data_IF_980921442703
#
_entry.id   IF_980921442703
#
_cell.length_a   1.000
_cell.length_b   1.000
_cell.length_c   1.000
_cell.angle_alpha   90.00
_cell.angle_beta   90.00
_cell.angle_gamma   90.00
#
_symmetry.space_group_name_H-M   'P 1'
#
loop_
_entity.id
_entity.type
_entity.pdbx_description
1 polymer ?
#
# COMPACT_ATOMS: atom_id res chain seq x y z
N UNK A 1 31.62 14.27 -3.17
CA UNK A 1 30.49 14.78 -3.22
C UNK A 1 29.45 14.04 -4.00
N UNK A 2 28.66 12.96 -4.44
CA UNK A 2 28.06 12.54 -4.96
C UNK A 2 26.41 12.77 -4.41
N UNK A 3 25.67 13.05 -5.76
CA UNK A 3 24.59 13.42 -5.23
C UNK A 3 23.50 12.38 -5.51
N UNK A 4 23.12 11.67 -4.13
CA UNK A 4 22.54 10.89 -3.66
C UNK A 4 21.32 10.87 -4.20
N UNK A 5 20.98 10.50 -5.35
CA UNK A 5 19.22 9.94 -5.82
C UNK A 5 18.58 9.29 -4.57
N UNK A 6 17.64 9.54 -4.06
CA UNK A 6 17.05 8.98 -3.28
C UNK A 6 16.15 8.16 -4.37
N UNK A 7 16.56 7.07 -4.54
CA UNK A 7 15.63 5.66 -5.26
C UNK A 7 14.47 5.18 -4.61
N UNK A 8 13.64 5.72 -5.18
CA UNK A 8 12.50 5.79 -4.68
C UNK A 8 11.40 4.26 -5.36
N UNK A 9 11.76 3.20 -4.75
CA UNK A 9 10.94 2.02 -4.75
C UNK A 9 9.09 1.79 -4.79
N UNK A 10 9.01 1.78 -6.04
CA UNK A 10 7.55 1.52 -6.20
C UNK A 10 7.62 0.09 -6.32
N UNK A 11 7.03 -0.50 -4.86
CA UNK A 11 6.48 -1.81 -5.32
C UNK A 11 5.12 -2.17 -5.45
N UNK A 12 4.74 -3.11 -6.69
CA UNK A 12 3.34 -3.51 -6.61
C UNK A 12 3.69 -4.65 -6.07
N UNK A 13 3.00 -5.17 -5.17
CA UNK A 13 3.43 -7.08 -4.67
C UNK A 13 2.46 -7.69 -5.60
N UNK A 14 3.15 -8.98 -5.05
CA UNK A 14 2.36 -10.07 -5.35
C UNK A 14 3.27 -11.32 -4.49
N UNK A 15 3.53 -11.33 -3.59
CA UNK A 15 4.76 -12.07 -2.60
C UNK A 15 4.05 -12.99 -2.52
N UNK A 16 3.27 -13.91 -2.22
CA UNK A 16 2.88 -15.13 -2.24
C UNK A 16 2.80 -16.28 -3.12
N UNK A 17 3.34 -17.29 -3.06
CA UNK A 17 3.21 -18.26 -4.70
C UNK A 17 2.00 -18.46 -4.57
N UNK A 18 1.90 -18.90 -5.87
CA UNK A 18 0.43 -19.31 -6.33
C UNK A 18 0.10 -20.62 -5.92
N UNK A 19 -0.61 -20.93 -4.59
CA UNK A 19 -0.88 -22.59 -4.20
C UNK A 19 -2.19 -22.27 -3.75
N UNK A 20 -2.95 -23.54 -3.75
CA UNK A 20 -4.28 -23.34 -3.09
C UNK A 20 -4.22 -22.33 -1.77
N UNK A 21 -5.17 -21.92 -0.99
CA UNK A 21 -5.73 -21.13 0.31
C UNK A 21 -5.34 -22.08 1.62
N UNK A 22 -5.68 -23.39 1.06
CA UNK A 22 -4.86 -24.27 2.35
C UNK A 22 -4.03 -24.82 2.47
N UNK A 23 -3.02 -24.38 1.56
CA UNK A 23 -1.64 -24.46 1.66
C UNK A 23 -0.96 -23.46 2.24
N UNK A 24 -1.48 -22.26 2.08
CA UNK A 24 -0.88 -20.62 1.95
C UNK A 24 -2.10 -19.88 3.45
N UNK A 25 -2.05 -19.92 4.57
CA UNK A 25 -2.59 -19.74 5.54
C UNK A 25 -2.20 -18.16 5.98
N UNK A 26 -2.96 -17.57 6.30
CA UNK A 26 -2.42 -15.88 6.94
C UNK A 26 -1.51 -15.78 7.89
N UNK A 27 -0.57 -16.21 8.53
CA UNK A 27 0.28 -16.40 9.01
C UNK A 27 1.51 -16.24 8.15
N UNK A 28 1.41 -17.57 7.19
CA UNK A 28 2.67 -17.30 5.95
C UNK A 28 2.33 -16.60 5.48
N UNK A 29 1.27 -15.88 4.87
CA UNK A 29 1.54 -14.75 4.25
C UNK A 29 2.17 -13.96 4.66
N UNK A 30 1.79 -13.58 6.15
CA UNK A 30 2.21 -12.21 6.93
C UNK A 30 4.32 -12.32 7.09
N UNK A 31 4.15 -13.78 7.32
CA UNK A 31 5.39 -14.48 7.40
C UNK A 31 6.13 -13.88 6.31
N UNK A 32 5.96 -14.15 5.28
CA UNK A 32 6.36 -13.53 3.58
C UNK A 32 6.31 -12.50 3.56
N UNK A 33 5.61 -11.49 3.76
CA UNK A 33 5.77 -10.07 3.36
C UNK A 33 6.58 -9.38 4.80
N UNK A 34 6.65 -9.81 5.56
CA UNK A 34 7.84 -9.65 6.90
C UNK A 34 8.96 -9.63 6.32
N UNK A 35 9.51 -11.20 5.52
CA UNK A 35 10.98 -11.35 5.19
C UNK A 35 11.22 -10.26 4.06
N UNK A 36 9.71 -10.24 2.96
CA UNK A 36 10.39 -8.99 1.90
C UNK A 36 10.68 -8.41 2.18
N UNK A 37 9.88 -7.71 2.96
CA UNK A 37 10.24 -6.24 4.07
C UNK A 37 11.12 -6.29 4.50
N UNK A 38 11.59 -7.18 5.53
CA UNK A 38 13.23 -7.22 5.98
C UNK A 38 14.34 -6.93 5.49
N UNK A 39 14.42 -7.47 4.13
CA UNK A 39 15.30 -7.70 3.02
C UNK A 39 15.54 -6.24 1.96
N UNK A 40 14.15 -5.87 1.62
CA UNK A 40 14.46 -4.48 1.40
C UNK A 40 14.78 -3.02 2.11
N UNK A 41 14.37 -3.65 3.51
CA UNK A 41 15.35 -2.52 4.74
C UNK A 41 16.62 -3.06 4.63
N UNK A 42 16.97 -4.04 4.78
CA UNK A 42 18.17 -4.30 4.98
C UNK A 42 19.31 -3.89 3.59
N UNK A 43 19.00 -3.96 1.87
CA UNK A 43 19.83 -3.62 0.93
C UNK A 43 19.44 -2.24 0.86
N UNK A 44 18.39 -1.80 1.48
CA UNK A 44 17.80 -0.35 0.87
C UNK A 44 17.92 0.62 2.23
N UNK A 45 18.78 0.47 3.51
CA UNK A 45 17.92 1.23 4.75
C UNK A 45 17.68 2.38 4.94
N UNK A 46 18.05 3.45 4.19
CA UNK A 46 17.77 4.97 4.00
C UNK A 46 16.77 5.48 3.06
N UNK A 47 16.24 4.31 2.27
CA UNK A 47 15.40 4.41 1.31
C UNK A 47 13.80 4.46 1.55
N UNK A 48 13.01 5.75 1.23
CA UNK A 48 11.50 5.67 1.29
C UNK A 48 10.92 4.58 -0.14
N UNK A 49 10.40 3.57 0.89
CA UNK A 49 9.50 2.74 -0.20
C UNK A 49 8.10 3.16 0.06
N UNK A 50 7.36 3.17 -1.43
CA UNK A 50 5.65 3.31 -1.47
C UNK A 50 5.36 1.86 -1.65
N UNK A 51 4.93 0.93 -0.78
CA UNK A 51 4.33 -0.07 -1.35
C UNK A 51 3.00 -0.29 -1.08
N UNK A 52 2.50 -1.18 -2.60
CA UNK A 52 1.03 -1.12 -2.26
C UNK A 52 0.79 -2.69 -2.21
N UNK A 53 -0.12 -3.23 -1.43
CA UNK A 53 -0.46 -4.72 -1.57
C UNK A 53 -0.94 -5.10 -2.78
N UNK A 54 -0.33 -6.53 -2.79
CA UNK A 54 -1.14 -7.97 -3.72
C UNK A 54 -1.95 -8.40 -3.72
N UNK A 55 -2.78 -9.00 -5.09
CA UNK A 55 -3.71 -9.60 -4.24
C UNK A 55 -3.57 -11.03 -3.70
N UNK A 56 -2.50 -11.53 -4.14
CA UNK A 56 -2.25 -12.55 -3.33
C UNK A 56 -1.53 -12.42 -1.80
N UNK A 57 -1.20 -11.03 -1.60
CA UNK A 57 -0.80 -10.56 0.20
C UNK A 57 -1.90 -10.62 1.15
N UNK A 58 -2.96 -11.66 0.68
CA UNK A 58 -3.94 -11.78 1.61
C UNK A 58 -4.23 -13.08 2.03
N UNK A 59 -5.13 -13.30 2.77
CA UNK A 59 -5.47 -15.01 3.30
C UNK A 59 -7.21 -14.89 3.65
N UNK A 60 -7.92 -15.32 3.05
CA UNK A 60 -7.88 -16.22 1.33
C UNK A 60 -7.67 -14.97 0.30
N UNK A 61 -6.78 -15.38 -0.43
CA UNK A 61 -6.33 -14.68 -1.50
C UNK A 61 -7.49 -13.69 -2.04
N UNK A 62 -7.26 -12.56 -2.90
CA UNK A 62 -8.30 -12.25 -3.69
C UNK A 62 -9.33 -11.59 -2.51
N UNK A 63 -9.32 -11.85 -1.62
CA UNK A 63 -11.00 -11.64 -0.36
C UNK A 63 -9.98 -9.99 0.47
N UNK A 64 -9.79 -9.25 -0.08
CA UNK A 64 -9.67 -7.85 0.41
C UNK A 64 -11.17 -6.85 0.57
N UNK A 65 -11.21 -6.72 2.17
CA UNK A 65 -12.66 -5.95 2.52
C UNK A 65 -12.37 -3.97 2.39
N UNK A 66 -12.98 -3.75 2.84
CA UNK A 66 -13.38 -2.47 2.54
C UNK A 66 -13.44 -1.52 3.65
N UNK A 67 -12.43 -2.39 4.94
CA UNK A 67 -12.82 -2.09 6.17
C UNK A 67 -11.18 -2.52 6.83
N UNK A 68 -11.48 -1.92 8.10
CA UNK A 68 -9.92 -2.60 9.03
C UNK A 68 -10.13 -3.98 8.88
N UNK A 69 -8.76 -4.62 8.73
CA UNK A 69 -8.52 -6.09 9.19
C UNK A 69 -6.91 -6.10 9.87
N UNK A 70 -7.41 -7.48 10.45
CA UNK A 70 -5.41 -7.70 11.35
C UNK A 70 -4.54 -7.84 10.24
N UNK A 71 -4.56 -8.08 8.50
CA UNK A 71 -3.71 -8.38 8.01
C UNK A 71 -3.16 -7.11 7.22
N UNK A 72 -3.80 -6.03 7.20
CA UNK A 72 -3.60 -4.44 7.05
C UNK A 72 -2.94 -3.85 8.13
N UNK A 73 -3.92 -4.11 9.64
CA UNK A 73 -3.09 -3.98 10.54
C UNK A 73 -1.35 -4.48 10.87
N UNK A 74 -1.82 -5.84 10.63
CA UNK A 74 0.05 -6.29 10.97
C UNK A 74 1.38 -5.41 9.37
N UNK A 75 0.58 -5.56 8.51
CA UNK A 75 1.74 -4.97 7.69
C UNK A 75 1.64 -3.15 7.90
N UNK A 76 0.52 -2.83 8.23
CA UNK A 76 1.06 -1.34 8.62
C UNK A 76 2.14 -1.27 9.81
N UNK A 77 2.76 -2.07 10.48
CA UNK A 77 3.58 -2.33 11.82
C UNK A 77 4.69 -2.57 10.81
N UNK A 78 4.61 -3.28 10.09
CA UNK A 78 5.83 -4.18 9.31
C UNK A 78 6.34 -2.90 8.11
N UNK A 79 5.10 -1.96 7.90
CA UNK A 79 5.88 -0.77 6.91
C UNK A 79 5.95 0.46 7.45
N UNK A 80 5.66 0.34 8.86
CA UNK A 80 5.65 1.64 9.68
C UNK A 80 6.95 2.67 9.13
N UNK A 81 7.95 2.24 9.37
CA UNK A 81 9.26 3.50 9.06
C UNK A 81 9.16 3.86 7.34
N UNK A 82 8.22 3.28 6.54
CA UNK A 82 7.75 3.90 5.30
C UNK A 82 6.60 4.90 4.90
N UNK A 83 5.88 4.73 6.11
CA UNK A 83 4.63 5.05 6.15
C UNK A 83 4.88 6.69 7.17
N UNK A 84 4.17 7.45 6.79
CA UNK A 84 4.18 8.66 8.04
C UNK A 84 2.78 8.68 8.74
N UNK A 85 3.44 9.05 9.79
CA UNK A 85 2.18 9.12 11.01
C UNK A 85 0.51 9.41 10.15
N UNK A 86 0.52 9.99 9.53
CA UNK A 86 -1.14 10.85 9.20
C UNK A 86 -1.54 9.06 7.62
N UNK A 87 -0.64 8.28 7.78
CA UNK A 87 -0.90 7.56 6.50
C UNK A 87 -0.99 5.96 7.16
N UNK A 88 -0.52 5.72 8.11
CA UNK A 88 -0.80 4.64 9.01
C UNK A 88 -2.71 4.35 9.60
N UNK A 89 -3.21 5.55 9.68
CA UNK A 89 -4.76 5.18 9.97
C UNK A 89 -5.48 4.64 8.86
N UNK A 90 -4.93 5.55 7.41
CA UNK A 90 -5.36 4.82 6.39
C UNK A 90 -5.19 3.68 5.59
N UNK A 91 -3.80 3.51 5.76
CA UNK A 91 -3.81 2.19 5.86
C UNK A 91 -4.57 0.74 6.46
N UNK A 92 -4.18 1.02 7.63
CA UNK A 92 -5.55 0.13 8.72
C UNK A 92 -6.68 0.05 8.02
N UNK A 93 -7.37 1.51 7.83
CA UNK A 93 -8.44 0.98 7.21
C UNK A 93 -8.73 0.25 5.83
N UNK A 94 -8.05 0.94 5.64
CA UNK A 94 -8.59 -0.42 3.50
C UNK A 94 -7.34 -0.20 3.00
N UNK A 95 -5.84 -0.10 3.10
CA UNK A 95 -4.71 -0.45 2.64
C UNK A 95 -3.99 0.77 1.72
N UNK A 96 -4.88 1.42 1.45
CA UNK A 96 -4.02 2.97 0.63
C UNK A 96 -3.68 4.02 1.22
N UNK A 97 -3.32 4.92 1.15
CA UNK A 97 -2.22 6.27 1.42
C UNK A 97 -1.94 7.12 0.59
N UNK A 98 -1.65 8.07 0.86
CA UNK A 98 -0.67 9.23 0.43
C UNK A 98 0.07 9.81 0.81
N UNK A 99 1.34 10.13 0.34
CA UNK A 99 2.84 10.55 0.81
C UNK A 99 3.58 11.95 0.17
N UNK A 100 3.94 13.09 0.68
CA UNK A 100 4.54 13.82 -0.33
C UNK A 100 5.88 12.82 -0.71
N UNK A 101 6.46 13.89 -1.40
CA UNK A 101 7.43 13.04 -2.26
C UNK A 101 8.92 14.33 -1.45
N UNK A 102 9.97 13.80 -0.82
CA UNK A 102 11.30 14.57 -0.05
C UNK A 102 11.64 15.24 -1.10
N UNK A 103 11.35 15.83 -2.49
CA UNK A 103 12.19 16.31 -3.33
C UNK A 103 12.09 17.91 -2.76
N UNK A 104 12.46 18.87 -2.68
CA UNK A 104 12.99 20.25 -2.51
C UNK A 104 12.50 21.01 -3.84
N UNK A 105 12.57 20.26 -4.68
CA UNK A 105 12.56 21.03 -5.62
C UNK A 105 11.21 21.12 -6.69
N UNK A 106 10.22 19.79 -6.41
CA UNK A 106 9.05 19.30 -6.87
C UNK A 106 8.12 19.23 -6.17
N UNK A 107 6.99 19.91 -5.84
CA UNK A 107 6.09 19.64 -5.60
C UNK A 107 5.57 17.90 -5.47
N UNK A 108 5.44 17.51 -4.85
CA UNK A 108 4.83 16.28 -5.52
C UNK A 108 4.25 15.05 -4.37
N UNK A 109 3.23 14.43 -5.05
CA UNK A 109 2.56 13.23 -3.82
C UNK A 109 2.65 11.94 -4.62
N UNK A 110 2.93 10.91 -4.19
CA UNK A 110 2.62 9.47 -4.35
C UNK A 110 1.23 9.17 -3.84
N UNK A 111 0.40 8.71 -4.72
CA UNK A 111 -1.14 8.06 -4.07
C UNK A 111 -0.89 6.49 -4.47
N UNK A 112 -0.60 5.53 -3.16
CA UNK A 112 -0.69 4.16 -3.40
C UNK A 112 -2.26 3.88 -3.14
N UNK A 113 -2.96 3.15 -4.22
CA UNK A 113 -4.34 2.71 -4.04
C UNK A 113 -4.56 0.78 -3.85
N UNK A 114 -5.32 0.88 -3.08
CA UNK A 114 -5.48 -0.85 -2.74
C UNK A 114 -6.70 -0.99 -4.06
N UNK A 115 -6.33 -1.69 -5.32
CA UNK A 115 -7.27 -2.09 -6.83
C UNK A 115 -7.43 -3.22 -6.25
N UNK A 116 -7.33 -4.19 -5.33
CA UNK A 116 -7.65 -5.06 -4.98
C UNK A 116 -9.49 -5.48 -4.85
N UNK A 117 -9.53 -4.14 -3.83
CA UNK A 117 -10.80 -3.96 -3.41
C UNK A 117 -11.93 -4.02 -4.72
N UNK A 118 -11.58 -3.32 -5.80
CA UNK A 118 -12.32 -3.38 -7.56
C UNK A 118 -11.95 -4.89 -8.04
N UNK A 119 -11.44 -5.86 -7.59
CA UNK A 119 -10.89 -7.30 -8.12
C UNK A 119 -12.15 -8.10 -8.44
N UNK A 120 -12.29 -8.52 -9.79
CA UNK A 120 -13.52 -9.17 -9.82
C UNK A 120 -13.58 -10.22 -9.15
N UNK A 121 -12.76 -11.13 -8.55
CA UNK A 121 -13.04 -12.35 -7.63
C UNK A 121 -12.88 -12.02 -6.21
N UNK A 122 -13.09 -10.64 -5.90
CA UNK A 122 -13.18 -9.76 -4.68
C UNK A 122 -14.72 -10.24 -4.34
N UNK A 123 -15.16 -11.41 -3.62
CA UNK A 123 -16.69 -11.24 -2.87
C UNK A 123 -16.56 -10.55 -1.67
N UNK A 124 -15.66 -10.03 -0.96
CA UNK A 124 -15.87 -8.99 -0.22
C UNK A 124 -16.68 -7.22 -0.44
N UNK A 125 -16.29 -7.11 -1.43
CA UNK A 125 -16.82 -5.96 -2.13
C UNK A 125 -17.67 -5.79 -2.93
N UNK A 126 -18.09 -6.90 -3.40
CA UNK A 126 -18.98 -7.44 -4.08
C UNK A 126 -20.08 -6.55 -4.34
N UNK A 127 -20.89 -5.68 -5.20
CA UNK A 127 -21.76 -4.77 -5.06
C UNK A 127 -21.65 -3.37 -4.46
N UNK A 128 -20.46 -3.33 -3.47
CA UNK A 128 -19.85 -1.84 -3.19
C UNK A 128 -19.54 -0.83 -4.16
N UNK A 129 -20.34 0.35 -4.00
CA UNK A 129 -19.89 1.37 -5.42
C UNK A 129 -18.87 2.22 -4.87
N UNK A 130 -18.04 2.51 -3.70
CA UNK A 130 -17.13 2.64 -3.31
C UNK A 130 -16.27 1.91 -2.14
N UNK A 131 -16.40 0.85 -1.48
CA UNK A 131 -15.59 0.24 -0.55
C UNK A 131 -14.17 0.81 -0.10
N UNK A 132 -14.70 0.87 0.85
CA UNK A 132 -13.24 1.83 2.06
C UNK A 132 -13.51 3.15 1.92
N UNK A 133 -14.11 3.77 0.84
CA UNK A 133 -14.22 4.92 0.56
C UNK A 133 -13.23 5.82 -0.35
N UNK A 134 -12.80 4.94 -1.13
CA UNK A 134 -11.35 5.14 -1.61
C UNK A 134 -11.24 6.00 -2.98
N UNK A 135 -12.71 6.01 -3.66
CA UNK A 135 -12.88 6.94 -4.61
C UNK A 135 -13.57 8.14 -4.03
N UNK A 136 -14.08 8.68 -2.88
CA UNK A 136 -14.22 9.82 -2.30
C UNK A 136 -12.95 10.23 -2.02
N UNK A 137 -12.19 9.18 -1.04
CA UNK A 137 -10.48 10.09 -0.51
C UNK A 137 -9.96 9.81 -1.70
N UNK A 138 -9.60 9.65 -2.97
CA UNK A 138 -9.16 9.88 -4.20
C UNK A 138 -9.79 11.21 -4.54
N UNK A 139 -10.79 11.49 -5.09
CA UNK A 139 -11.08 13.00 -5.48
C UNK A 139 -11.14 14.09 -4.23
N UNK A 140 -10.83 13.97 -3.15
CA UNK A 140 -10.22 14.91 -2.05
C UNK A 140 -8.84 14.67 -2.41
N UNK A 141 -8.10 13.93 -2.22
CA UNK A 141 -6.66 14.05 -2.12
C UNK A 141 -5.93 14.40 -3.51
N UNK A 142 -6.77 14.28 -4.65
CA UNK A 142 -6.60 14.99 -6.51
C UNK A 142 -6.83 16.77 -6.29
N UNK A 143 -8.31 16.75 -5.76
CA UNK A 143 -8.77 18.34 -5.61
C UNK A 143 -7.50 19.13 -4.58
N UNK A 144 -6.92 18.37 -3.84
CA UNK A 144 -6.48 19.06 -2.73
C UNK A 144 -5.07 19.29 -3.19
N UNK A 145 -4.72 18.25 -4.13
CA UNK A 145 -3.07 18.19 -4.76
C UNK A 145 -3.24 19.46 -6.01
N UNK A 146 -4.40 19.47 -6.59
CA UNK A 146 -4.60 20.53 -8.03
C UNK A 146 -4.52 21.71 -7.09
N UNK A 147 -5.45 22.09 -6.11
CA UNK A 147 -5.60 23.30 -5.21
C UNK A 147 -3.63 23.82 -4.73
N UNK A 148 -2.94 22.90 -4.41
CA UNK A 148 -1.33 23.14 -4.04
C UNK A 148 -0.75 22.64 -5.06
N UNK A 149 -1.23 23.22 -6.52
CA UNK A 149 0.02 22.67 -7.24
C UNK A 149 0.94 21.43 -7.40
N UNK A 150 0.23 20.69 -6.79
CA UNK A 150 1.24 19.12 -6.22
C UNK A 150 1.24 18.46 -7.62
N UNK A 151 1.87 17.79 -8.52
CA UNK A 151 2.07 16.50 -9.40
C UNK A 151 1.89 15.30 -8.53
N UNK A 152 1.21 14.59 -9.06
CA UNK A 152 0.86 13.09 -8.29
C UNK A 152 1.62 12.31 -9.15
N UNK A 153 1.85 11.21 -8.67
CA UNK A 153 2.50 9.91 -8.92
C UNK A 153 1.37 8.72 -8.09
N UNK A 154 0.96 7.88 -9.15
CA UNK A 154 -0.05 6.63 -8.75
C UNK A 154 0.99 5.24 -9.17
#
# INVERSE_FOLDING_TARGET
MGRGGQVEVLGCRDDTPHVPNEQLGEEKVLHIIENLTSLIKQVFPDTKVYAAMGNHDFHPKNQFPGKENRIYSQTAELWRSWLNEASIPLFRAGAFYSEKLPSPDTRGRMIVLNTNLYYDQNNQTAGEEDPGGQFQWLEEILTNASKAEEMVLK
#
